data_IF_811868378226
#
_entry.id   IF_811868378226
#
_cell.length_a   1.000
_cell.length_b   1.000
_cell.length_c   1.000
_cell.angle_alpha   90.00
_cell.angle_beta   90.00
_cell.angle_gamma   90.00
#
_symmetry.space_group_name_H-M   'P 1'
#
loop_
_entity.id
_entity.type
_entity.pdbx_description
1 polymer ?
#
# COMPACT_ATOMS: atom_id res chain seq x y z
N UNK A 1 33.28 -53.99 -5.83
CA UNK A 1 33.61 -52.89 -5.03
C UNK A 1 32.04 -51.92 -4.37
N UNK A 2 31.26 -51.58 -3.22
CA UNK A 2 30.56 -51.59 -3.02
C UNK A 2 30.55 -49.62 -3.03
N UNK A 3 30.00 -48.91 -3.82
CA UNK A 3 29.84 -47.48 -3.88
C UNK A 3 28.45 -47.26 -2.78
N UNK A 4 28.49 -46.90 -1.72
CA UNK A 4 27.74 -46.34 -0.90
C UNK A 4 27.48 -45.04 -1.99
N UNK A 5 26.48 -44.81 -2.44
CA UNK A 5 25.60 -43.41 -2.37
C UNK A 5 24.56 -42.84 -0.98
N UNK A 6 25.47 -42.13 -0.37
CA UNK A 6 25.30 -41.16 1.02
C UNK A 6 24.22 -40.01 0.10
N UNK A 7 22.56 -40.66 0.49
CA UNK A 7 21.97 -39.28 0.80
C UNK A 7 21.92 -37.33 0.31
N UNK A 8 21.18 -37.19 -0.50
CA UNK A 8 20.27 -35.40 0.21
C UNK A 8 19.03 -36.05 -0.23
N UNK A 9 18.30 -36.26 0.65
CA UNK A 9 16.72 -35.75 0.68
C UNK A 9 16.90 -34.53 0.76
N UNK A 10 16.95 -33.88 -0.27
CA UNK A 10 16.57 -32.40 -0.30
C UNK A 10 15.26 -32.29 0.35
N UNK A 11 14.99 -31.79 1.33
CA UNK A 11 14.48 -30.82 2.08
C UNK A 11 14.11 -29.20 1.12
N UNK A 12 13.52 -29.45 0.34
CA UNK A 12 12.83 -28.29 -0.41
C UNK A 12 11.91 -27.59 1.19
N UNK A 13 12.80 -26.39 1.33
CA UNK A 13 11.85 -25.76 2.34
C UNK A 13 11.38 -24.94 1.15
N UNK A 14 10.65 -25.19 1.13
CA UNK A 14 9.58 -24.27 -0.19
C UNK A 14 9.09 -23.15 0.94
N UNK A 15 10.01 -22.23 0.73
CA UNK A 15 9.53 -21.03 1.09
C UNK A 15 7.60 -20.67 1.71
N UNK A 16 6.93 -21.06 3.04
CA UNK A 16 5.77 -21.28 3.19
C UNK A 16 5.74 -20.41 4.27
N UNK A 17 5.91 -18.95 4.31
CA UNK A 17 5.61 -17.99 5.82
C UNK A 17 5.66 -16.34 5.55
N UNK A 18 5.14 -16.34 4.28
CA UNK A 18 4.68 -14.62 4.00
C UNK A 18 2.88 -14.39 3.61
N UNK A 19 2.94 -14.62 4.79
CA UNK A 19 0.75 -14.30 4.43
C UNK A 19 0.65 -12.89 5.27
N UNK A 20 0.12 -12.22 4.11
CA UNK A 20 0.06 -10.66 4.61
C UNK A 20 -0.84 -10.40 3.29
N UNK A 21 -2.13 -10.83 3.08
CA UNK A 21 -2.90 -10.89 2.27
C UNK A 21 -3.04 -12.42 1.79
N UNK A 22 -3.66 -13.22 2.22
CA UNK A 22 -4.30 -14.37 1.34
C UNK A 22 -3.45 -15.41 0.70
N UNK A 23 -2.14 -15.30 0.76
CA UNK A 23 -1.08 -16.13 0.53
C UNK A 23 -1.37 -16.09 -1.11
N UNK A 24 -1.75 -15.27 -1.78
CA UNK A 24 -1.73 -15.13 -3.42
C UNK A 24 -1.09 -14.21 -3.88
N UNK A 25 -0.85 -13.21 -3.26
CA UNK A 25 -0.11 -12.11 -3.98
C UNK A 25 -1.03 -11.07 -3.83
N UNK A 26 -2.12 -10.33 -3.36
CA UNK A 26 -2.51 -9.67 -3.54
C UNK A 26 -1.96 -8.16 -2.64
N UNK A 27 -2.28 -7.32 -3.65
CA UNK A 27 -1.64 -6.15 -3.43
C UNK A 27 -2.39 -5.27 -2.90
N UNK A 28 -2.11 -4.79 -1.46
CA UNK A 28 -2.84 -4.14 -0.54
C UNK A 28 -2.74 -2.43 -0.68
N UNK A 29 -3.77 -1.66 -0.44
CA UNK A 29 -3.86 -0.52 -0.63
C UNK A 29 -3.29 0.06 0.38
N UNK A 30 -1.78 0.34 0.73
CA UNK A 30 -1.15 0.38 1.93
C UNK A 30 -1.46 2.18 2.25
N UNK A 31 -2.43 3.03 1.59
CA UNK A 31 -2.71 3.85 2.40
C UNK A 31 -4.07 4.45 3.25
N UNK A 32 -4.85 3.22 3.04
CA UNK A 32 -6.28 3.27 3.50
C UNK A 32 -6.50 2.48 4.73
N UNK A 33 -7.52 2.17 5.60
CA UNK A 33 -8.20 1.88 6.80
C UNK A 33 -9.85 2.19 6.47
N UNK A 34 -10.34 0.70 6.78
CA UNK A 34 -12.13 1.48 6.94
C UNK A 34 -12.29 0.89 8.32
N UNK A 35 -12.77 1.43 8.99
CA UNK A 35 -13.46 1.45 10.20
C UNK A 35 -14.91 1.00 10.00
N UNK A 36 -15.60 -0.09 10.12
CA UNK A 36 -16.16 -0.52 9.81
C UNK A 36 -17.74 -0.86 11.25
N UNK A 37 -18.64 0.05 11.29
CA UNK A 37 -19.59 0.23 12.43
C UNK A 37 -20.71 -0.97 12.47
N UNK A 38 -21.25 -1.15 11.19
CA UNK A 38 -22.74 -2.30 10.95
C UNK A 38 -23.58 -1.92 10.96
N UNK A 39 -23.57 -0.70 12.16
CA UNK A 39 -24.88 0.12 11.99
C UNK A 39 -24.91 1.60 11.23
N UNK A 40 -23.91 1.76 11.24
CA UNK A 40 -23.35 3.40 10.34
C UNK A 40 -23.04 2.93 9.17
N UNK A 41 -22.88 4.44 8.17
CA UNK A 41 -21.80 3.98 7.07
C UNK A 41 -20.15 3.37 7.37
N UNK A 42 -19.68 2.89 6.76
CA UNK A 42 -18.02 2.89 6.88
C UNK A 42 -17.89 4.01 6.37
N UNK A 43 -15.93 4.49 7.47
CA UNK A 43 -15.52 5.19 7.37
C UNK A 43 -14.08 4.62 7.08
N UNK A 44 -13.37 5.71 5.69
CA UNK A 44 -11.82 5.54 5.85
C UNK A 44 -11.40 6.51 6.10
N UNK A 45 -10.03 6.59 6.12
CA UNK A 45 -9.10 7.19 6.55
C UNK A 45 -7.50 7.03 5.58
N UNK A 46 -6.41 8.13 5.66
CA UNK A 46 -4.92 7.82 5.33
C UNK A 46 -4.93 7.08 6.54
N UNK A 47 -4.24 5.88 5.76
CA UNK A 47 -3.04 5.55 6.84
C UNK A 47 -1.58 5.33 6.58
N UNK A 48 -0.96 5.57 7.15
CA UNK A 48 0.94 5.51 6.99
C UNK A 48 0.87 4.04 7.88
N UNK A 49 0.91 2.67 7.18
CA UNK A 49 1.07 1.40 7.45
C UNK A 49 2.61 0.86 8.06
N UNK A 50 3.80 2.02 7.95
CA UNK A 50 4.67 2.50 8.72
C UNK A 50 4.96 2.22 10.28
N UNK A 51 4.06 3.70 10.69
CA UNK A 51 4.39 4.09 11.94
C UNK A 51 2.01 3.85 12.55
N UNK A 52 1.82 3.28 11.86
CA UNK A 52 0.03 3.09 12.62
C UNK A 52 -0.49 1.86 12.61
N UNK A 53 -0.90 1.66 13.32
CA UNK A 53 -1.77 0.78 13.69
C UNK A 53 -3.33 0.83 13.40
N UNK A 54 -3.87 0.02 12.43
CA UNK A 54 -5.02 0.15 11.89
C UNK A 54 -6.15 0.13 12.87
N UNK A 55 -5.95 -0.84 14.18
CA UNK A 55 -7.19 -1.07 14.99
C UNK A 55 -7.40 0.27 16.13
N UNK A 56 -5.71 0.71 16.29
CA UNK A 56 -5.70 1.90 17.02
C UNK A 56 -6.19 3.05 16.31
N UNK A 57 -5.65 3.31 15.23
CA UNK A 57 -6.52 4.70 14.51
C UNK A 57 -7.81 4.51 14.36
N UNK A 58 -8.38 3.72 13.90
CA UNK A 58 -10.13 3.23 13.90
C UNK A 58 -10.89 2.81 15.52
N UNK A 59 -10.00 3.08 16.17
CA UNK A 59 -10.52 3.25 18.28
C UNK A 59 -10.33 4.66 18.82
N UNK A 60 -9.34 5.28 18.00
CA UNK A 60 -9.33 6.75 18.11
C UNK A 60 -10.25 7.80 17.83
N UNK A 61 -10.75 7.01 16.30
CA UNK A 61 -11.62 8.08 15.59
C UNK A 61 -13.07 7.61 15.75
N UNK A 62 -12.92 6.37 16.27
CA UNK A 62 -14.97 5.95 16.78
C UNK A 62 -15.80 6.96 17.23
N UNK A 63 -15.44 7.38 18.32
CA UNK A 63 -16.36 8.54 18.82
C UNK A 63 -16.62 9.50 18.09
N UNK A 64 -15.66 10.40 16.90
CA UNK A 64 -16.31 11.41 16.40
C UNK A 64 -17.00 10.98 15.06
N UNK A 65 -16.50 9.58 14.45
CA UNK A 65 -17.44 8.88 13.52
C UNK A 65 -18.60 8.54 13.82
N UNK A 66 -19.20 7.85 14.86
CA UNK A 66 -19.91 7.08 15.04
C UNK A 66 -21.04 7.04 16.23
N UNK A 67 -20.82 8.57 16.96
CA UNK A 67 -21.13 9.25 18.10
C UNK A 67 -21.08 8.68 19.39
N UNK A 68 -20.04 7.33 19.15
CA UNK A 68 -20.46 6.37 20.44
C UNK A 68 -18.98 6.20 20.85
N UNK A 69 -18.71 5.15 22.15
CA UNK A 69 -17.34 5.01 22.37
C UNK A 69 -17.03 3.57 21.57
N UNK A 70 -15.87 3.28 21.28
CA UNK A 70 -15.11 2.17 20.43
C UNK A 70 -15.92 1.20 21.38
N UNK A 71 -15.78 -0.25 20.60
CA UNK A 71 -16.04 -1.25 21.05
C UNK A 71 -14.79 -2.10 21.70
N UNK A 72 -14.45 -2.86 22.45
CA UNK A 72 -13.77 -3.45 23.64
C UNK A 72 -12.63 -4.20 22.70
N UNK A 73 -13.80 -4.70 21.58
CA UNK A 73 -12.97 -5.58 20.55
C UNK A 73 -13.20 -4.92 19.37
N UNK A 74 -11.73 -4.68 18.60
CA UNK A 74 -11.80 -4.16 17.46
C UNK A 74 -10.78 -5.42 16.73
N UNK A 75 -10.88 -5.83 15.60
CA UNK A 75 -9.82 -6.67 14.78
C UNK A 75 -9.85 -6.07 13.07
N UNK A 76 -8.31 -5.65 12.87
CA UNK A 76 -8.48 -5.54 11.38
C UNK A 76 -8.19 -6.92 10.43
N UNK A 77 -8.86 -7.26 9.39
CA UNK A 77 -9.26 -7.54 8.42
C UNK A 77 -8.32 -7.40 7.14
N UNK A 78 -7.67 -7.97 5.90
CA UNK A 78 -7.36 -7.76 5.01
C UNK A 78 -8.78 -8.47 3.95
N UNK A 79 -9.66 -7.98 3.38
CA UNK A 79 -9.98 -8.47 2.10
C UNK A 79 -9.48 -8.99 1.55
N UNK A 80 -10.47 -10.20 0.50
CA UNK A 80 -9.48 -10.53 -0.31
C UNK A 80 -9.86 -10.14 -1.55
N UNK A 81 -10.46 -8.84 -1.78
CA UNK A 81 -10.46 -7.99 -3.72
C UNK A 81 -9.04 -8.07 -3.96
N UNK A 82 -9.07 -7.55 -4.94
CA UNK A 82 -7.61 -7.32 -5.92
C UNK A 82 -6.90 -6.47 -5.60
N UNK A 83 -8.07 -5.05 -4.71
CA UNK A 83 -7.09 -4.00 -3.98
C UNK A 83 -6.61 -4.28 -2.88
N UNK A 84 -6.86 -5.34 -1.59
CA UNK A 84 -7.01 -5.64 -0.58
C UNK A 84 -7.07 -4.85 0.28
N UNK A 85 -8.31 -3.68 0.49
CA UNK A 85 -8.27 -3.16 1.75
C UNK A 85 -8.33 -3.84 2.98
N UNK A 86 -7.54 -2.66 3.89
CA UNK A 86 -7.55 -3.07 5.35
C UNK A 86 -9.27 -2.38 5.90
N UNK A 87 -9.83 -3.55 6.66
CA UNK A 87 -10.94 -3.06 7.39
C UNK A 87 -11.18 -3.74 8.72
N UNK A 88 -11.56 -2.54 9.38
CA UNK A 88 -11.82 -3.00 11.15
C UNK A 88 -12.37 -2.90 11.48
N UNK A 89 -13.32 -4.29 11.96
CA UNK A 89 -14.59 -5.03 12.49
C UNK A 89 -14.43 -4.88 13.82
N UNK A 90 -15.97 -4.28 14.39
CA UNK A 90 -15.77 -4.38 16.01
C UNK A 90 -15.82 -6.22 16.29
N UNK A 91 -15.65 -6.22 17.19
CA UNK A 91 -15.49 -7.75 17.86
C UNK A 91 -13.99 -7.98 17.57
N UNK A 92 -14.51 -10.03 17.68
CA UNK A 92 -12.83 -10.81 17.92
C UNK A 92 -12.36 -11.29 16.29
N UNK A 93 -11.21 -12.17 16.49
CA UNK A 93 -10.95 -12.47 15.68
C UNK A 93 -11.52 -13.33 14.53
N UNK A 94 -12.66 -13.54 14.68
CA UNK A 94 -13.77 -14.62 14.31
C UNK A 94 -14.60 -13.60 12.98
N UNK A 95 -14.43 -11.79 13.35
CA UNK A 95 -14.85 -11.72 12.23
C UNK A 95 -14.36 -11.50 10.89
N UNK A 96 -13.07 -11.55 10.36
CA UNK A 96 -12.10 -11.63 9.37
C UNK A 96 -12.98 -12.64 8.30
N UNK A 97 -13.17 -14.22 9.22
CA UNK A 97 -13.76 -15.60 8.41
C UNK A 97 -15.38 -15.06 7.99
N UNK A 98 -15.76 -14.45 9.00
CA UNK A 98 -17.43 -13.75 8.81
C UNK A 98 -17.82 -13.14 7.76
N UNK A 99 -16.96 -11.88 7.16
CA UNK A 99 -16.63 -12.07 5.99
C UNK A 99 -15.78 -12.12 4.79
N UNK A 100 -15.62 -13.77 5.35
CA UNK A 100 -14.03 -13.82 3.86
C UNK A 100 -12.87 -13.33 3.67
N UNK A 101 -12.59 -12.72 5.09
CA UNK A 101 -10.83 -12.08 5.02
C UNK A 101 -10.53 -12.40 6.07
N UNK A 102 -9.10 -11.83 5.81
CA UNK A 102 -7.76 -13.27 6.22
C UNK A 102 -7.20 -11.41 7.45
N UNK A 103 -6.82 -12.02 8.62
CA UNK A 103 -6.44 -11.47 9.64
C UNK A 103 -5.66 -10.76 8.85
N UNK A 104 -5.08 -9.59 9.54
CA UNK A 104 -4.41 -8.54 9.22
C UNK A 104 -2.92 -8.38 10.32
N UNK A 105 -2.02 -8.88 9.77
CA UNK A 105 -0.80 -9.08 10.66
C UNK A 105 0.59 -8.36 10.39
N UNK A 106 0.48 -7.27 9.87
CA UNK A 106 0.90 -6.02 9.75
C UNK A 106 1.29 -5.57 8.17
N UNK A 107 2.43 -4.99 7.82
CA UNK A 107 2.65 -4.66 6.54
C UNK A 107 4.01 -5.13 6.12
N UNK A 108 3.70 -5.54 4.76
CA UNK A 108 4.81 -6.24 3.99
C UNK A 108 6.25 -6.06 3.65
N UNK A 109 7.17 -6.08 3.27
CA UNK A 109 8.42 -5.62 2.78
C UNK A 109 8.53 -4.74 1.80
N UNK A 110 7.56 -4.74 0.59
CA UNK A 110 6.99 -4.19 -0.21
C UNK A 110 6.15 -2.85 -0.15
N UNK A 111 4.86 -3.18 0.95
CA UNK A 111 4.17 -1.72 1.74
C UNK A 111 5.55 -1.40 2.12
N UNK A 112 6.55 -1.51 2.80
CA UNK A 112 7.51 -0.94 3.74
C UNK A 112 8.00 0.03 2.71
N UNK A 113 8.95 -0.56 1.89
CA UNK A 113 9.67 0.17 0.80
C UNK A 113 8.26 0.82 -0.14
N UNK A 114 7.21 0.77 -0.24
CA UNK A 114 6.48 1.79 -0.95
C UNK A 114 6.33 3.19 0.47
N UNK A 115 5.96 2.98 0.98
CA UNK A 115 6.10 3.58 1.95
C UNK A 115 7.39 4.42 2.34
N UNK A 116 8.51 3.88 2.44
CA UNK A 116 9.79 4.55 2.37
C UNK A 116 9.95 5.01 0.84
N UNK A 117 9.39 4.61 -0.18
CA UNK A 117 9.78 5.45 -1.40
C UNK A 117 9.06 6.35 -1.64
N UNK A 118 8.13 6.99 -1.13
CA UNK A 118 6.80 7.94 -0.89
C UNK A 118 7.32 9.06 -0.18
N UNK A 119 7.93 8.61 1.15
CA UNK A 119 8.32 9.74 2.24
C UNK A 119 9.73 10.03 1.09
N UNK A 120 10.44 9.53 0.14
CA UNK A 120 11.83 9.77 -0.66
C UNK A 120 11.77 10.58 -1.40
N UNK A 121 10.16 10.18 -1.87
CA UNK A 121 9.89 11.40 -3.53
C UNK A 121 9.54 12.87 -3.01
N UNK A 122 8.73 12.72 -1.40
CA UNK A 122 8.60 13.81 -0.91
C UNK A 122 9.78 14.92 -0.50
N UNK A 123 10.61 14.20 0.18
CA UNK A 123 11.77 14.77 0.62
C UNK A 123 12.60 15.29 -0.33
N UNK A 124 12.99 14.46 -1.59
CA UNK A 124 13.22 15.14 -2.54
C UNK A 124 12.94 16.29 -3.51
N UNK A 125 11.63 16.44 -3.37
CA UNK A 125 11.34 17.58 -4.09
C UNK A 125 9.99 18.52 -3.35
N UNK A 126 10.29 18.28 -2.03
CA UNK A 126 9.93 19.28 -1.18
C UNK A 126 10.34 20.77 -1.57
N UNK A 127 9.30 21.87 -1.15
CA UNK A 127 9.14 23.34 -1.67
C UNK A 127 9.28 23.25 -3.17
N UNK A 128 9.72 22.21 -4.27
CA UNK A 128 9.40 22.59 -5.75
C UNK A 128 8.16 22.88 -6.13
N UNK A 129 8.16 23.70 -7.41
CA UNK A 129 7.30 24.15 -8.10
C UNK A 129 6.94 23.59 -9.27
N UNK A 130 8.13 23.22 -10.08
CA UNK A 130 8.55 22.39 -11.33
C UNK A 130 9.18 20.70 -11.08
N UNK A 131 8.99 20.04 -11.45
CA UNK A 131 9.83 18.92 -11.88
C UNK A 131 9.77 18.55 -13.33
N UNK A 132 10.87 18.52 -14.22
CA UNK A 132 10.93 18.08 -15.55
C UNK A 132 10.04 16.25 -15.33
N UNK A 133 9.47 16.10 -16.60
CA UNK A 133 9.25 14.42 -16.72
C UNK A 133 10.56 13.65 -16.90
N UNK A 134 11.47 13.42 -17.35
CA UNK A 134 13.00 12.92 -17.82
C UNK A 134 13.65 13.10 -16.24
N UNK A 135 13.66 14.23 -15.21
CA UNK A 135 14.07 14.55 -14.30
C UNK A 135 13.25 13.56 -12.99
N UNK A 136 12.15 13.70 -13.06
CA UNK A 136 10.72 12.82 -12.43
C UNK A 136 11.14 11.36 -12.31
N UNK A 137 11.32 11.17 -13.73
CA UNK A 137 11.00 9.22 -14.18
C UNK A 137 12.46 8.79 -13.54
N UNK A 138 13.76 9.66 -13.48
CA UNK A 138 15.33 9.37 -13.25
C UNK A 138 15.34 8.75 -11.71
N UNK A 139 14.42 9.82 -11.18
CA UNK A 139 14.43 9.98 -9.47
C UNK A 139 13.48 8.39 -9.11
N UNK A 140 12.36 8.89 -9.62
CA UNK A 140 11.44 7.73 -9.31
C UNK A 140 12.44 6.28 -9.78
N UNK A 141 12.88 5.98 -11.04
CA UNK A 141 13.26 4.87 -11.06
C UNK A 141 14.88 4.32 -10.45
N UNK A 142 15.45 5.38 -9.89
CA UNK A 142 16.23 4.87 -9.10
C UNK A 142 15.83 4.54 -7.41
N UNK A 143 14.79 5.59 -6.99
CA UNK A 143 14.34 5.18 -5.47
C UNK A 143 13.25 3.70 -5.65
N UNK A 144 12.86 3.19 -6.77
CA UNK A 144 12.67 2.11 -7.27
C UNK A 144 13.16 1.31 -6.83
N UNK A 145 14.43 1.01 -7.38
CA UNK A 145 15.60 0.08 -7.36
C UNK A 145 16.24 0.26 -5.45
N UNK A 146 16.69 1.49 -4.90
CA UNK A 146 16.73 1.17 -3.55
C UNK A 146 15.64 0.82 -2.79
N UNK A 147 14.85 0.78 -2.79
CA UNK A 147 13.94 0.36 -1.88
C UNK A 147 13.22 -1.01 -2.49
N UNK A 148 14.13 -2.05 -3.35
CA UNK A 148 13.70 -2.95 -3.80
C UNK A 148 12.34 -3.23 -4.35
N UNK A 149 11.89 -2.48 -5.08
CA UNK A 149 10.39 -2.78 -5.53
C UNK A 149 10.41 -2.73 -6.58
N UNK A 150 11.00 -4.07 -7.07
CA UNK A 150 10.90 -5.04 -8.26
C UNK A 150 9.79 -5.35 -8.97
N UNK A 151 9.90 -5.11 -10.10
CA UNK A 151 8.51 -5.39 -11.00
C UNK A 151 7.74 -3.88 -10.78
N UNK A 152 8.16 -2.74 -10.07
CA UNK A 152 7.01 -1.00 -9.98
C UNK A 152 7.94 -0.87 -11.37
N UNK A 153 7.05 0.21 -11.66
CA UNK A 153 7.35 0.74 -13.10
C UNK A 153 6.68 2.06 -12.71
N UNK A 154 6.77 3.64 -13.96
CA UNK A 154 6.35 4.99 -13.86
C UNK A 154 5.64 4.45 -15.47
N UNK A 155 4.06 5.13 -15.62
CA UNK A 155 3.97 5.75 -16.27
C UNK A 155 2.93 7.31 -16.29
N UNK A 156 3.01 7.55 -18.02
CA UNK A 156 2.24 8.80 -17.78
C UNK A 156 0.61 8.42 -17.93
N UNK A 157 -0.58 9.15 -17.01
CA UNK A 157 -1.70 9.38 -16.67
C UNK A 157 -1.84 10.12 -18.21
N UNK A 158 -2.61 9.30 -19.20
CA UNK A 158 -2.67 10.15 -20.26
C UNK A 158 -3.86 10.04 -20.33
N UNK A 159 -5.04 10.79 -20.60
CA UNK A 159 -6.02 10.96 -21.34
C UNK A 159 -6.08 11.22 -22.50
N UNK A 160 -7.75 10.87 -23.36
CA UNK A 160 -7.89 10.42 -24.68
C UNK A 160 -6.87 12.02 -25.22
N UNK A 161 -7.05 13.10 -24.97
CA UNK A 161 -7.38 14.37 -24.98
C UNK A 161 -6.00 15.59 -25.13
N UNK A 162 -4.70 14.45 -23.77
CA UNK A 162 -3.27 15.07 -23.42
C UNK A 162 -2.44 14.47 -24.23
N UNK A 163 -1.90 14.87 -25.26
CA UNK A 163 -0.38 14.54 -26.04
C UNK A 163 -0.15 15.99 -26.41
N UNK A 164 0.99 16.35 -26.15
CA UNK A 164 1.71 15.34 -25.44
C UNK A 164 2.12 15.85 -24.11
N UNK A 165 3.11 15.48 -23.59
CA UNK A 165 3.53 15.62 -22.09
C UNK A 165 3.33 17.24 -21.96
N UNK A 166 3.18 17.74 -20.55
CA UNK A 166 3.71 19.24 -20.12
C UNK A 166 5.10 19.07 -19.69
N UNK A 167 5.44 20.46 -19.35
CA UNK A 167 6.50 20.99 -18.94
C UNK A 167 6.92 20.02 -17.46
N UNK A 168 6.13 20.19 -16.76
CA UNK A 168 6.21 19.73 -15.10
C UNK A 168 5.66 18.46 -14.68
N UNK A 169 6.12 17.40 -13.88
CA UNK A 169 5.22 16.47 -13.31
C UNK A 169 4.93 16.55 -11.94
N UNK A 170 3.70 15.40 -11.86
CA UNK A 170 3.94 15.29 -10.51
C UNK A 170 3.27 13.64 -9.91
N UNK A 171 3.14 13.03 -9.09
CA UNK A 171 2.42 12.02 -9.14
C UNK A 171 1.40 12.17 -8.84
N UNK A 172 0.17 11.50 -10.02
CA UNK A 172 -1.45 11.54 -9.93
C UNK A 172 -1.69 10.39 -8.79
N UNK A 173 -1.24 9.36 -8.89
CA UNK A 173 -1.64 7.95 -7.75
C UNK A 173 -0.82 6.71 -8.18
N UNK A 174 -0.76 5.90 -7.05
CA UNK A 174 -0.15 4.63 -7.10
C UNK A 174 -1.15 3.54 -7.49
N UNK A 175 -1.10 2.64 -8.02
CA UNK A 175 -1.60 1.78 -8.81
C UNK A 175 -1.13 0.77 -8.27
N UNK A 176 -1.12 0.58 -7.13
CA UNK A 176 -0.28 -0.80 -6.22
C UNK A 176 -0.44 -2.27 -7.15
N UNK A 177 -2.53 -2.93 -6.94
CA UNK A 177 -2.20 -3.78 -8.12
C UNK A 177 -1.41 -4.06 -9.49
N UNK A 178 -1.08 -3.07 -10.22
CA UNK A 178 -0.72 -3.48 -11.42
C UNK A 178 1.07 -2.57 -10.97
N UNK A 179 2.07 -2.30 -10.18
CA UNK A 179 2.81 -2.10 -9.57
C UNK A 179 3.34 -0.46 -10.14
N UNK A 180 2.28 0.29 -10.66
CA UNK A 180 2.41 1.38 -11.34
C UNK A 180 2.44 3.01 -10.66
N UNK A 181 3.74 3.65 -10.82
CA UNK A 181 3.16 4.76 -10.91
C UNK A 181 3.17 6.07 -11.64
N UNK A 182 1.31 6.55 -11.38
CA UNK A 182 0.86 7.00 -12.64
C UNK A 182 1.44 8.99 -12.55
N UNK A 183 2.23 8.92 -13.44
CA UNK A 183 2.82 10.76 -13.21
C UNK A 183 1.60 11.21 -14.30
N UNK A 184 1.43 12.48 -13.81
CA UNK A 184 0.39 13.79 -14.58
C UNK A 184 1.20 15.21 -14.68
N UNK A 185 0.45 15.53 -15.24
CA UNK A 185 0.62 17.29 -15.56
C UNK A 185 0.12 17.90 -14.58
N UNK A 186 1.97 18.65 -14.32
CA UNK A 186 1.64 19.81 -12.98
C UNK A 186 1.67 21.12 -13.69
N UNK A 187 1.21 22.47 -12.80
CA UNK A 187 0.96 23.59 -13.32
C UNK A 187 2.22 24.37 -12.43
N UNK A 188 3.32 24.99 -13.14
CA UNK A 188 4.47 25.27 -12.59
C UNK A 188 3.93 26.69 -11.86
N UNK A 189 4.59 26.86 -10.71
CA UNK A 189 4.24 27.69 -9.89
C UNK A 189 3.47 27.20 -8.29
N UNK A 190 3.04 26.20 -8.59
CA UNK A 190 2.18 25.56 -7.85
C UNK A 190 2.88 24.63 -6.83
N UNK A 191 2.98 24.46 -5.48
CA UNK A 191 3.56 23.55 -4.89
C UNK A 191 2.90 21.97 -5.21
N UNK A 192 3.66 21.33 -5.72
CA UNK A 192 3.64 19.66 -5.45
C UNK A 192 3.04 18.85 -4.25
N UNK A 193 1.24 18.70 -4.53
CA UNK A 193 0.60 18.45 -3.73
C UNK A 193 0.56 17.02 -3.04
N UNK A 194 0.97 16.09 -4.13
CA UNK A 194 1.05 14.69 -4.66
C UNK A 194 1.97 14.48 -4.93
N UNK A 195 2.61 13.98 -3.50
CA UNK A 195 4.27 13.31 -3.47
C UNK A 195 4.20 11.90 -2.55
#
# INVERSE_FOLDING_TARGET
MPVVALTVAGVTAGTRAWVAGDGKGHTLDSTAVTCVSGDHSDAGFTFDSVSQDPVRICRQQWQEMFGRPAPGKLTACVDSSAQGSIKVYPGGRDQCGRHRADPYTGPTREQLGLAAFRSDIRARFDGRTCVTYPEFRHVVDRLLAEHGLTGWSSGHFQTAEKKPEGDCAEISYYDEPKRTIWLGDHEAGTPLTFL
#
